data_IF_835920210086
#
_entry.id   IF_835920210086
#
_cell.length_a   1.000
_cell.length_b   1.000
_cell.length_c   1.000
_cell.angle_alpha   90.00
_cell.angle_beta   90.00
_cell.angle_gamma   90.00
#
_symmetry.space_group_name_H-M   'P 1'
#
loop_
_entity.id
_entity.type
_entity.pdbx_description
1 polymer ?
#
# COMPACT_ATOMS: atom_id res chain seq x y z
N UNK A 1 23.98 13.99 -10.81
CA UNK A 1 22.98 13.83 -10.72
C UNK A 1 22.50 12.71 -9.11
N UNK A 2 23.23 11.41 -9.34
CA UNK A 2 23.18 10.47 -8.12
C UNK A 2 23.51 11.70 -6.67
N UNK A 3 24.40 12.19 -6.34
CA UNK A 3 24.61 13.10 -5.60
C UNK A 3 23.60 13.83 -4.69
N UNK A 4 22.37 14.31 -5.36
CA UNK A 4 21.42 15.23 -5.21
C UNK A 4 20.04 14.34 -4.23
N UNK A 5 20.12 13.12 -5.18
CA UNK A 5 19.39 12.29 -4.82
C UNK A 5 19.21 11.49 -3.30
N UNK A 6 21.04 10.74 -3.15
CA UNK A 6 20.97 10.79 -1.61
C UNK A 6 21.22 11.70 -0.88
N UNK A 7 21.50 12.73 -1.19
CA UNK A 7 21.10 14.23 0.25
C UNK A 7 19.72 14.27 0.15
N UNK A 8 18.80 14.26 -1.02
CA UNK A 8 17.33 14.17 -0.26
C UNK A 8 16.91 12.88 0.35
N UNK A 9 17.50 11.48 0.44
CA UNK A 9 16.76 10.69 0.89
C UNK A 9 17.26 11.03 2.71
N UNK A 10 18.57 11.23 2.63
CA UNK A 10 19.24 11.33 3.99
C UNK A 10 18.60 12.88 4.87
N UNK A 11 18.14 13.94 4.04
CA UNK A 11 17.51 14.70 4.64
C UNK A 11 15.84 14.54 5.18
N UNK A 12 15.56 13.05 4.43
CA UNK A 12 14.51 13.67 4.75
C UNK A 12 14.45 12.24 5.15
N UNK A 13 15.22 11.52 5.74
CA UNK A 13 15.43 10.61 6.91
C UNK A 13 16.15 11.45 8.08
N UNK A 14 16.59 12.31 8.17
CA UNK A 14 17.05 13.02 9.58
C UNK A 14 15.84 13.87 9.78
N UNK A 15 15.07 14.55 8.66
CA UNK A 15 14.02 15.25 9.10
C UNK A 15 13.23 13.96 9.87
N UNK A 16 12.68 12.78 9.86
CA UNK A 16 11.97 11.79 9.97
C UNK A 16 12.12 11.74 11.93
N UNK A 17 13.85 11.39 12.00
CA UNK A 17 14.33 11.32 13.12
C UNK A 17 14.28 12.22 13.76
N UNK A 18 14.39 14.03 13.41
CA UNK A 18 13.99 14.92 14.55
C UNK A 18 12.89 15.58 14.53
N UNK A 19 11.73 15.41 13.54
CA UNK A 19 10.69 15.83 13.50
C UNK A 19 9.48 14.18 14.08
N UNK A 20 9.88 13.50 14.33
CA UNK A 20 8.70 12.03 13.93
C UNK A 20 7.57 12.47 15.53
N UNK A 21 7.95 13.03 17.16
CA UNK A 21 6.85 13.21 17.23
C UNK A 21 6.26 14.47 17.08
N UNK A 22 6.10 14.90 16.03
CA UNK A 22 5.55 16.70 15.06
C UNK A 22 4.32 16.25 14.86
N UNK A 23 2.94 16.93 15.43
CA UNK A 23 1.90 16.48 14.54
C UNK A 23 1.95 17.12 12.94
N UNK A 24 2.68 17.89 12.50
CA UNK A 24 3.17 18.03 11.22
C UNK A 24 3.27 16.28 10.34
N UNK A 25 3.92 15.48 10.58
CA UNK A 25 4.10 14.14 10.08
C UNK A 25 2.64 13.00 10.03
N UNK A 26 1.60 13.94 11.27
CA UNK A 26 0.55 12.69 11.48
C UNK A 26 -0.28 12.20 9.91
N UNK A 27 -0.24 12.99 9.05
CA UNK A 27 -1.40 13.05 8.17
C UNK A 27 -0.77 11.54 6.94
N UNK A 28 0.99 11.66 7.25
CA UNK A 28 1.82 10.84 6.40
C UNK A 28 1.90 9.56 7.47
N UNK A 29 1.91 9.82 8.39
CA UNK A 29 1.61 8.45 9.52
C UNK A 29 0.56 7.75 9.50
N UNK A 30 -0.78 8.74 9.30
CA UNK A 30 -1.91 8.03 9.04
C UNK A 30 -1.96 7.07 7.30
N UNK A 31 -1.28 7.24 6.50
CA UNK A 31 -0.40 6.94 4.86
C UNK A 31 -0.42 5.45 5.34
N UNK A 32 1.05 5.64 6.35
CA UNK A 32 1.59 4.90 6.88
C UNK A 32 1.06 3.38 7.28
N UNK A 33 0.54 3.91 8.20
CA UNK A 33 -0.36 3.02 9.22
C UNK A 33 -1.33 2.17 8.35
N UNK A 34 -1.99 2.69 7.50
CA UNK A 34 -3.41 2.62 6.51
C UNK A 34 -2.78 1.42 5.71
N UNK A 35 -1.51 1.72 5.14
CA UNK A 35 -1.00 0.72 4.51
C UNK A 35 -0.46 -0.53 5.08
N UNK A 36 0.15 -0.30 6.21
CA UNK A 36 0.31 -1.14 7.36
C UNK A 36 -0.73 -1.92 7.58
N UNK A 37 -1.71 -1.50 8.17
CA UNK A 37 -3.29 -2.64 8.08
C UNK A 37 -3.47 -3.32 7.03
N UNK A 38 -3.39 -2.71 5.57
CA UNK A 38 -3.63 -3.57 4.48
C UNK A 38 -2.39 -4.61 4.21
N UNK A 39 -1.67 -4.40 4.17
CA UNK A 39 -0.32 -5.76 4.42
C UNK A 39 -0.70 -7.12 5.23
N UNK A 40 -1.39 -7.12 6.90
CA UNK A 40 -2.43 -7.55 7.33
C UNK A 40 -3.50 -8.05 7.18
N UNK A 41 -4.43 -7.30 6.29
CA UNK A 41 -5.40 -7.68 5.67
C UNK A 41 -4.98 -8.38 4.52
N UNK A 42 -3.69 -8.35 3.63
CA UNK A 42 -3.93 -9.29 2.49
C UNK A 42 -3.45 -10.50 3.03
N UNK A 43 -2.36 -10.98 3.87
CA UNK A 43 -1.85 -11.80 4.20
C UNK A 43 -3.08 -12.47 5.08
N UNK A 44 -3.62 -12.18 5.70
CA UNK A 44 -5.06 -12.76 6.56
C UNK A 44 -5.94 -13.40 5.01
N UNK A 45 -6.22 -12.94 4.00
CA UNK A 45 -6.83 -13.00 3.07
C UNK A 45 -6.22 -14.54 2.05
N UNK A 46 -5.03 -14.37 1.80
CA UNK A 46 -4.19 -15.01 1.51
C UNK A 46 -3.75 -16.29 2.39
N UNK A 47 -4.15 -16.20 3.84
CA UNK A 47 -4.13 -17.12 4.76
C UNK A 47 -5.35 -18.10 4.83
N UNK A 48 -6.12 -17.48 4.25
CA UNK A 48 -7.57 -18.19 3.44
C UNK A 48 -8.56 -17.97 5.17
N UNK A 49 -8.66 -16.77 5.56
CA UNK A 49 -8.91 -15.72 6.51
C UNK A 49 -9.94 -14.21 5.83
N UNK A 50 -11.06 -14.30 6.39
CA UNK A 50 -12.28 -13.34 5.76
C UNK A 50 -11.60 -11.86 6.08
N UNK A 51 -11.08 -11.28 5.43
CA UNK A 51 -11.19 -9.42 5.55
C UNK A 51 -12.12 -9.05 6.01
N UNK A 52 -12.22 -7.95 6.92
CA UNK A 52 -14.11 -7.51 7.72
C UNK A 52 -13.63 -6.27 6.86
N UNK A 53 -12.68 -5.80 8.23
CA UNK A 53 -12.61 -4.01 7.83
C UNK A 53 -11.44 -3.71 8.19
N UNK A 54 -10.76 -2.75 7.85
CA UNK A 54 -9.07 -1.74 8.15
C UNK A 54 -10.04 -0.46 8.55
N UNK A 55 -9.29 -0.45 10.24
CA UNK A 55 -9.73 0.71 10.46
C UNK A 55 -8.79 1.57 11.10
N UNK A 56 -8.44 2.78 10.61
CA UNK A 56 -7.09 3.94 11.38
C UNK A 56 -7.65 4.87 11.97
N UNK A 57 -7.54 5.29 12.80
CA UNK A 57 -7.73 6.47 13.96
C UNK A 57 -6.78 7.28 13.73
N UNK A 58 -7.44 9.10 14.32
CA UNK A 58 -6.41 9.81 14.44
C UNK A 58 -5.00 9.74 15.37
N UNK A 59 -5.31 9.00 16.13
CA UNK A 59 -4.04 8.91 17.36
C UNK A 59 -3.15 8.12 16.54
N UNK A 60 -3.56 7.95 15.41
CA UNK A 60 -2.06 6.90 14.69
C UNK A 60 -2.92 5.53 14.85
N UNK A 61 -3.10 5.39 15.74
CA UNK A 61 -3.32 3.53 15.91
C UNK A 61 -4.31 3.30 14.63
N UNK A 62 -4.18 1.80 14.58
CA UNK A 62 -5.04 1.24 13.52
C UNK A 62 -5.25 -0.18 13.88
N UNK A 63 -6.27 -0.67 12.77
CA UNK A 63 -6.90 -2.23 13.51
C UNK A 63 -7.18 -2.60 12.14
N UNK A 64 -7.03 -4.47 12.23
CA UNK A 64 -7.57 -5.44 10.82
C UNK A 64 -8.35 -6.10 11.62
N UNK A 65 -9.66 -6.02 11.22
CA UNK A 65 -10.39 -7.02 11.73
C UNK A 65 -10.52 -8.37 10.72
N UNK A 66 -10.66 -9.58 11.03
CA UNK A 66 -10.40 -10.57 10.11
C UNK A 66 -11.40 -11.89 10.93
N UNK A 67 -12.17 -12.63 10.16
CA UNK A 67 -12.94 -13.63 10.67
C UNK A 67 -12.52 -15.18 9.97
N UNK A 68 -12.25 -15.97 10.79
CA UNK A 68 -11.97 -17.27 10.36
C UNK A 68 -10.99 -17.90 11.40
N UNK A 69 -10.58 -19.14 11.03
CA UNK A 69 -9.61 -19.87 12.19
C UNK A 69 -7.74 -19.53 10.84
N UNK A 70 -7.01 -19.05 11.86
CA UNK A 70 -5.66 -19.26 10.92
C UNK A 70 -4.92 -20.97 11.14
N UNK A 71 -4.12 -20.94 10.35
CA UNK A 71 -3.28 -21.87 11.19
C UNK A 71 -1.83 -21.29 11.38
N UNK A 72 -1.00 -21.83 12.26
CA UNK A 72 0.02 -21.30 12.89
C UNK A 72 0.87 -20.45 11.64
N UNK A 73 1.42 -21.02 10.94
CA UNK A 73 1.56 -20.01 9.49
C UNK A 73 1.17 -19.10 8.80
N UNK A 74 -0.10 -19.74 8.92
CA UNK A 74 -0.74 -18.51 8.01
C UNK A 74 -1.02 -16.95 9.43
N UNK A 75 -0.97 -17.04 11.01
CA UNK A 75 -1.23 -16.27 11.49
C UNK A 75 0.18 -15.33 11.96
N UNK A 76 1.15 -16.41 11.66
CA UNK A 76 2.32 -15.72 11.94
C UNK A 76 2.79 -14.68 10.67
N UNK A 77 2.54 -15.41 9.34
CA UNK A 77 2.90 -14.15 8.38
C UNK A 77 1.57 -12.94 8.52
N UNK A 78 0.75 -13.01 8.78
CA UNK A 78 -0.38 -12.19 8.85
C UNK A 78 0.31 -11.01 9.63
N UNK A 79 0.43 -11.27 11.24
CA UNK A 79 0.87 -10.67 12.06
C UNK A 79 2.22 -9.85 12.03
N UNK A 80 2.82 -10.80 10.75
CA UNK A 80 4.46 -10.23 9.99
C UNK A 80 4.03 -9.19 8.97
N UNK A 81 3.16 -9.26 8.25
CA UNK A 81 2.75 -8.80 7.15
C UNK A 81 2.67 -7.29 7.48
N UNK A 82 2.43 -6.29 8.26
CA UNK A 82 2.25 -5.10 8.27
C UNK A 82 3.80 -4.46 8.31
N UNK A 83 5.39 -4.76 9.01
CA UNK A 83 5.94 -3.94 8.94
C UNK A 83 7.01 -4.59 7.87
N UNK A 84 6.83 -6.35 7.54
CA UNK A 84 7.53 -6.24 6.04
C UNK A 84 6.92 -5.66 4.82
N UNK A 85 5.35 -5.90 4.78
CA UNK A 85 4.73 -5.63 3.86
C UNK A 85 5.12 -3.62 3.70
N UNK A 86 5.14 -3.05 4.62
CA UNK A 86 5.77 -1.59 4.59
C UNK A 86 6.75 -1.71 4.14
N UNK A 87 8.48 -2.02 4.42
CA UNK A 87 8.98 -2.42 3.98
C UNK A 87 9.31 -2.28 2.69
N UNK A 88 8.72 -3.61 2.20
CA UNK A 88 8.46 -4.01 1.04
C UNK A 88 8.46 -2.89 -0.32
N UNK A 89 7.47 -2.00 0.54
CA UNK A 89 6.63 -1.03 -0.70
C UNK A 89 7.33 -0.17 -0.57
N UNK A 90 7.95 0.21 0.54
CA UNK A 90 9.00 1.68 0.54
C UNK A 90 10.61 1.09 -0.41
N UNK A 91 10.28 0.25 -0.61
CA UNK A 91 11.76 -0.87 -0.92
C UNK A 91 11.60 -0.52 -3.02
N UNK A 92 10.35 -0.83 -3.24
CA UNK A 92 10.04 -1.20 -4.50
C UNK A 92 9.97 0.70 -4.82
N UNK A 93 8.88 1.61 -3.94
CA UNK A 93 8.45 2.78 -4.42
C UNK A 93 10.18 3.32 -4.86
N UNK A 94 10.44 3.58 -3.67
CA UNK A 94 12.33 3.96 -3.58
C UNK A 94 13.72 3.55 -5.12
N UNK A 95 12.96 1.95 -5.29
CA UNK A 95 13.76 1.75 -6.66
C UNK A 95 13.25 2.46 -7.54
N UNK A 96 11.91 2.39 -7.66
CA UNK A 96 11.48 3.01 -8.77
C UNK A 96 11.79 4.97 -9.26
N UNK A 97 11.86 5.29 -7.57
CA UNK A 97 12.80 6.29 -7.64
C UNK A 97 13.75 6.83 -8.41
N UNK A 98 14.93 5.82 -8.38
CA UNK A 98 16.59 5.79 -8.60
C UNK A 98 16.35 5.67 -9.77
N UNK A 99 15.80 4.05 -9.92
CA UNK A 99 16.35 4.06 -11.61
C UNK A 99 15.51 5.07 -12.91
N UNK A 100 14.02 5.56 -12.12
CA UNK A 100 13.71 6.72 -12.98
C UNK A 100 12.93 6.43 -14.40
N UNK A 101 12.55 5.04 -15.08
CA UNK A 101 11.84 4.43 -15.68
C UNK A 101 10.50 4.53 -15.79
N UNK A 102 10.09 4.32 -14.43
CA UNK A 102 8.51 4.25 -14.63
C UNK A 102 8.16 4.71 -13.05
N UNK A 103 8.31 5.90 -12.93
CA UNK A 103 7.85 6.49 -11.47
C UNK A 103 6.72 6.78 -12.01
N UNK A 104 5.95 7.83 -13.23
CA UNK A 104 4.55 7.99 -13.52
C UNK A 104 3.85 6.73 -12.68
N UNK A 105 4.29 5.86 -13.84
CA UNK A 105 3.42 4.78 -13.95
C UNK A 105 3.59 3.87 -12.03
N UNK A 106 4.19 4.06 -11.34
CA UNK A 106 4.47 3.08 -9.91
C UNK A 106 3.87 3.95 -9.36
N UNK A 107 3.84 5.58 -9.36
CA UNK A 107 2.79 6.26 -8.50
C UNK A 107 1.58 5.68 -8.78
N UNK A 108 0.74 5.80 -10.41
CA UNK A 108 -0.47 5.64 -9.97
C UNK A 108 -0.75 4.47 -9.98
N UNK A 109 0.24 3.35 -10.26
CA UNK A 109 -0.37 1.84 -9.84
C UNK A 109 -0.57 1.73 -8.16
N UNK A 110 0.20 2.43 -7.55
CA UNK A 110 0.34 2.68 -5.96
C UNK A 110 -1.10 3.52 -5.53
N UNK A 111 -1.19 4.36 -6.23
CA UNK A 111 -1.98 5.31 -5.82
C UNK A 111 -3.52 4.86 -6.01
N UNK A 112 -4.20 4.00 -7.57
CA UNK A 112 -5.25 3.15 -7.78
C UNK A 112 -4.82 2.22 -6.77
N UNK A 113 -4.27 1.10 -6.08
CA UNK A 113 -4.09 -0.03 -5.67
C UNK A 113 -4.81 0.68 -4.41
N UNK A 114 -3.87 2.00 -3.68
CA UNK A 114 -4.52 2.29 -2.36
C UNK A 114 -6.20 3.11 -2.12
N UNK A 115 -6.30 3.59 -3.50
CA UNK A 115 -7.89 3.65 -3.30
C UNK A 115 -8.73 2.69 -3.38
N UNK A 116 -8.41 1.30 -4.30
CA UNK A 116 -8.81 0.57 -4.30
C UNK A 116 -9.65 0.02 -3.03
N UNK A 117 -8.00 -0.76 -2.58
CA UNK A 117 -7.94 -0.85 -1.17
C UNK A 117 -9.10 -0.49 0.24
N UNK A 118 -8.69 1.13 0.12
CA UNK A 118 -9.83 1.66 0.69
C UNK A 118 -11.40 1.76 0.35
N UNK A 119 -11.25 1.75 -0.90
CA UNK A 119 -13.59 1.95 -0.91
C UNK A 119 -13.68 0.70 -0.74
N UNK A 120 -12.75 -1.03 -0.68
CA UNK A 120 -13.45 -2.32 -0.33
C UNK A 120 -13.19 -2.52 1.13
N UNK A 121 -12.62 -2.27 1.80
CA UNK A 121 -11.61 -2.48 3.07
C UNK A 121 -11.86 -1.58 4.30
N UNK A 122 -12.42 -0.32 4.04
CA UNK A 122 -12.22 0.53 5.36
C UNK A 122 -13.94 1.00 4.66
N UNK A 123 -14.24 1.29 6.33
CA UNK A 123 -15.65 1.55 6.86
C UNK A 123 -15.87 3.34 5.86
N UNK A 124 -16.93 3.54 5.25
CA UNK A 124 -17.09 4.65 4.54
C UNK A 124 -16.71 6.42 5.57
N UNK A 125 -16.45 7.24 5.21
CA UNK A 125 -16.30 8.86 5.62
C UNK A 125 -15.50 8.45 7.48
N UNK A 126 -15.22 7.62 7.34
CA UNK A 126 -13.74 7.27 8.46
C UNK A 126 -12.81 7.84 8.42
N UNK A 127 -11.68 7.69 8.82
CA UNK A 127 -10.30 8.12 9.02
C UNK A 127 -9.73 7.34 8.01
N UNK A 128 -9.68 6.11 8.01
CA UNK A 128 -8.99 5.27 6.98
C UNK A 128 -9.65 5.81 5.88
N UNK A 129 -10.73 5.54 5.62
CA UNK A 129 -11.12 5.91 4.06
C UNK A 129 -10.58 7.04 3.33
N UNK A 130 -10.71 8.30 4.29
CA UNK A 130 -9.89 9.74 3.67
C UNK A 130 -8.78 9.39 3.68
N UNK A 131 -7.70 8.69 4.42
CA UNK A 131 -6.51 9.00 4.37
C UNK A 131 -6.21 7.79 3.34
N UNK A 132 -6.84 7.30 2.77
CA UNK A 132 -6.73 6.29 1.40
C UNK A 132 -7.16 6.99 0.14
N UNK A 133 -8.19 7.13 -0.32
CA UNK A 133 -8.72 8.15 -1.23
C UNK A 133 -8.32 9.77 -0.97
N UNK A 134 -8.07 10.22 -0.25
CA UNK A 134 -7.15 11.42 -0.21
C UNK A 134 -6.02 11.69 -0.99
N UNK A 135 -5.04 10.32 -0.34
CA UNK A 135 -3.81 10.31 -0.72
C UNK A 135 -3.53 9.60 -1.95
N UNK A 136 -4.73 9.21 -1.95
CA UNK A 136 -4.45 8.14 -4.22
C UNK A 136 -5.02 9.00 -4.78
N UNK A 137 -5.70 9.92 -4.63
CA UNK A 137 -6.00 11.22 -5.19
C UNK A 137 -4.96 12.26 -5.63
N UNK A 138 -4.38 12.58 -4.00
CA UNK A 138 -3.28 13.61 -4.22
C UNK A 138 -2.19 13.09 -5.48
N UNK A 139 -1.84 11.47 -4.96
CA UNK A 139 -0.79 10.89 -5.38
C UNK A 139 -1.19 10.92 -7.40
N UNK A 140 -2.34 10.59 -7.76
CA UNK A 140 -2.59 10.77 -9.06
C UNK A 140 -2.73 12.14 -9.34
N UNK A 141 -2.74 13.52 -8.78
CA UNK A 141 -2.30 14.79 -9.10
C UNK A 141 -1.45 14.44 -9.43
N UNK A 142 -0.42 14.44 -8.53
CA UNK A 142 1.16 14.38 -8.25
C UNK A 142 1.82 13.62 -9.96
N UNK A 143 1.29 12.83 -10.14
CA UNK A 143 1.44 12.07 -11.17
C UNK A 143 1.29 12.60 -12.73
N UNK A 144 -0.02 12.97 -12.50
CA UNK A 144 -0.33 14.15 -13.98
C UNK A 144 0.40 15.20 -13.68
N UNK A 145 1.20 15.83 -12.88
CA UNK A 145 2.28 16.95 -13.18
C UNK A 145 3.78 16.33 -13.53
N UNK A 146 3.62 15.22 -13.96
CA UNK A 146 4.58 14.75 -14.95
C UNK A 146 6.06 13.74 -14.31
N UNK A 147 6.93 13.09 -14.33
CA UNK A 147 7.92 12.36 -13.97
C UNK A 147 8.91 12.74 -12.83
N UNK A 148 9.08 14.25 -12.80
CA UNK A 148 10.03 14.74 -11.55
C UNK A 148 9.12 15.00 -10.67
N UNK A 149 7.87 15.43 -9.95
CA UNK A 149 7.53 15.52 -9.06
C UNK A 149 6.97 14.05 -9.12
N UNK A 150 6.81 13.07 -9.62
CA UNK A 150 6.22 11.15 -9.46
C UNK A 150 7.76 10.80 -9.20
N UNK A 151 8.49 10.98 -9.19
CA UNK A 151 10.34 10.63 -8.25
C UNK A 151 10.00 11.52 -6.97
N UNK A 152 9.82 12.58 -7.13
CA UNK A 152 9.88 13.19 -5.80
C UNK A 152 9.00 12.29 -4.57
N UNK A 153 7.50 12.41 -4.87
CA UNK A 153 6.83 11.65 -4.42
C UNK A 153 6.96 9.99 -3.87
N UNK A 154 7.89 9.54 -4.85
CA UNK A 154 7.94 7.96 -4.34
C UNK A 154 8.99 8.08 -3.60
N UNK A 155 9.91 8.87 -3.73
CA UNK A 155 11.19 9.01 -3.31
C UNK A 155 11.09 9.38 -1.73
N UNK A 156 10.27 10.62 -0.97
CA UNK A 156 9.75 10.61 0.21
C UNK A 156 8.56 9.52 0.69
N UNK A 157 7.88 9.06 -0.11
CA UNK A 157 7.13 7.86 0.62
C UNK A 157 7.62 6.62 0.69
N UNK A 158 8.43 6.08 -0.43
CA UNK A 158 9.37 5.14 0.17
C UNK A 158 10.44 5.08 1.51
N UNK A 159 11.43 6.19 1.62
CA UNK A 159 12.00 6.50 2.75
C UNK A 159 11.29 6.28 4.26
N UNK A 160 9.61 7.30 3.68
CA UNK A 160 8.76 7.02 4.90
C UNK A 160 8.32 5.56 6.07
N UNK A 161 7.95 5.00 4.57
CA UNK A 161 7.78 3.45 4.50
C UNK A 161 8.76 2.46 4.74
N UNK A 162 10.26 2.92 4.86
CA UNK A 162 10.89 2.05 5.28
C UNK A 162 11.41 2.39 6.62
N UNK A 163 11.38 3.70 7.17
CA UNK A 163 11.68 4.61 8.48
C UNK A 163 10.67 3.54 9.62
N UNK A 164 9.38 3.81 9.05
CA UNK A 164 8.01 3.27 10.14
C UNK A 164 8.35 1.84 10.01
N UNK A 165 8.26 0.83 9.08
CA UNK A 165 8.75 -0.26 9.60
C UNK A 165 9.34 -0.55 10.68
N UNK A 166 10.59 0.11 10.13
CA UNK A 166 11.95 0.13 11.25
C UNK A 166 11.37 0.42 13.06
N UNK A 167 10.35 1.61 12.99
CA UNK A 167 10.28 2.13 13.62
C UNK A 167 9.25 1.24 14.97
N UNK A 168 8.31 0.77 13.99
CA UNK A 168 6.66 0.00 14.57
C UNK A 168 7.33 -1.63 15.01
N UNK A 169 8.31 -1.95 14.63
CA UNK A 169 9.34 -2.75 15.28
C UNK A 169 9.68 -2.84 16.39
N UNK A 170 10.16 -1.38 16.67
CA UNK A 170 11.00 -0.91 17.94
C UNK A 170 9.92 -0.19 19.07
N UNK A 171 8.36 0.10 18.74
CA UNK A 171 7.70 1.10 19.46
C UNK A 171 7.37 0.06 21.07
N UNK A 172 7.73 -0.94 21.14
CA UNK A 172 7.77 -1.64 22.97
C UNK A 172 8.17 -0.39 24.24
N UNK A 173 8.63 0.74 23.71
CA UNK A 173 8.56 1.79 24.76
C UNK A 173 7.79 2.68 25.12
N UNK A 174 6.40 2.73 24.36
CA UNK A 174 5.32 3.26 24.77
C UNK A 174 3.94 2.39 24.66
N UNK A 175 4.04 1.11 24.36
CA UNK A 175 3.25 0.18 24.87
C UNK A 175 3.19 -0.92 24.49
N UNK A 176 3.82 -2.24 25.55
CA UNK A 176 4.69 -3.37 25.75
C UNK A 176 3.76 -4.50 24.48
N UNK A 177 1.96 -4.14 24.71
CA UNK A 177 1.24 -5.09 24.79
C UNK A 177 0.72 -4.78 22.83
N UNK A 178 1.25 -3.90 22.56
CA UNK A 178 0.10 -3.24 21.21
C UNK A 178 0.50 -3.43 19.49
N UNK A 179 2.15 -3.74 20.11
CA UNK A 179 3.37 -4.26 18.79
C UNK A 179 2.97 -4.92 18.00
N UNK A 180 2.84 -5.19 17.06
CA UNK A 180 2.68 -6.45 15.95
C UNK A 180 3.99 -7.63 16.69
N UNK A 181 4.85 -7.48 17.16
CA UNK A 181 6.27 -8.03 17.36
C UNK A 181 5.68 -8.69 19.15
N UNK A 182 4.86 -7.52 19.63
CA UNK A 182 4.59 -8.27 20.76
C UNK A 182 3.30 -9.29 20.86
N UNK A 183 2.60 -8.96 19.91
CA UNK A 183 1.42 -9.78 19.48
C UNK A 183 2.20 -11.35 19.14
N UNK A 184 2.94 -11.13 18.40
CA UNK A 184 3.89 -12.54 17.74
C UNK A 184 4.62 -13.07 18.69
N UNK A 185 5.07 -12.14 19.65
CA UNK A 185 5.63 -12.98 21.04
C UNK A 185 4.16 -13.70 22.01
N UNK A 186 3.52 -12.62 21.84
CA UNK A 186 2.53 -13.59 23.23
C UNK A 186 1.85 -14.66 22.10
N UNK A 187 1.75 -14.82 21.22
CA UNK A 187 1.22 -15.83 20.25
C UNK A 187 2.03 -17.37 20.55
N UNK A 188 3.61 -17.18 20.65
CA UNK A 188 4.52 -18.00 20.56
C UNK A 188 5.00 -18.60 22.09
N UNK A 189 4.62 -17.40 22.76
CA UNK A 189 5.04 -17.51 24.06
C UNK A 189 3.90 -18.34 25.13
N UNK A 190 2.91 -18.37 24.64
CA UNK A 190 1.22 -18.97 25.41
C UNK A 190 1.23 -19.91 25.74
N UNK A 191 2.59 -20.76 25.66
CA UNK A 191 2.92 -22.01 26.17
C UNK A 191 3.42 -22.14 28.01
N UNK A 192 4.10 -20.77 28.61
CA UNK A 192 4.63 -21.11 29.78
C UNK A 192 5.66 -20.10 30.37
N UNK A 193 5.46 -18.76 30.05
CA UNK A 193 6.42 -17.68 29.99
C UNK A 193 6.02 -16.64 31.19
N UNK A 194 6.84 -15.74 32.21
CA UNK A 194 6.13 -15.05 33.01
C UNK A 194 6.75 -13.51 32.45
N UNK A 195 5.90 -12.58 32.74
CA UNK A 195 5.84 -11.23 31.84
C UNK A 195 7.08 -10.93 31.79
N UNK A 196 8.11 -10.73 31.89
CA UNK A 196 9.69 -10.72 31.65
C UNK A 196 10.18 -11.34 30.41
N UNK A 197 9.77 -12.83 29.83
CA UNK A 197 9.93 -13.26 28.85
C UNK A 197 9.53 -12.66 28.03
N UNK A 198 8.50 -12.29 27.39
CA UNK A 198 7.95 -11.76 26.59
C UNK A 198 8.48 -10.39 25.65
N UNK A 199 8.47 -9.35 27.20
CA UNK A 199 9.68 -8.70 26.24
C UNK A 199 11.21 -8.92 25.87
N UNK A 200 11.54 -10.06 26.38
CA UNK A 200 12.76 -10.69 25.84
C UNK A 200 12.63 -10.96 24.52
N UNK A 201 11.44 -11.90 24.01
CA UNK A 201 10.82 -12.82 23.14
C UNK A 201 10.74 -11.93 21.90
N UNK A 202 9.76 -10.48 22.24
CA UNK A 202 9.28 -9.41 21.44
C UNK A 202 10.88 -8.76 20.85
N UNK A 203 11.64 -8.34 21.81
CA UNK A 203 12.75 -7.91 21.29
C UNK A 203 13.71 -8.89 20.27
N UNK A 204 13.55 -10.25 20.58
CA UNK A 204 14.22 -11.52 19.55
C UNK A 204 13.53 -11.31 18.22
N UNK A 205 12.67 -11.28 18.34
CA UNK A 205 11.67 -11.03 17.08
C UNK A 205 12.10 -9.76 16.43
N UNK A 206 12.45 -8.73 17.39
CA UNK A 206 12.02 -7.56 16.17
C UNK A 206 13.62 -7.22 15.84
N UNK A 207 14.59 -7.87 16.34
CA UNK A 207 15.94 -8.00 15.68
C UNK A 207 16.42 -8.84 14.56
N UNK A 208 15.82 -10.06 14.76
CA UNK A 208 15.47 -10.69 13.26
C UNK A 208 14.42 -10.45 12.02
N UNK A 209 13.13 -9.79 12.85
CA UNK A 209 12.82 -8.73 11.51
C UNK A 209 13.45 -7.58 10.64
N UNK A 210 14.11 -7.04 11.57
CA UNK A 210 15.42 -6.48 11.48
C UNK A 210 16.02 -6.75 10.31
N UNK A 211 16.70 -7.76 10.98
CA UNK A 211 17.32 -8.07 9.69
C UNK A 211 16.66 -8.45 8.16
N UNK A 212 16.05 -9.20 8.34
CA UNK A 212 15.52 -9.41 7.39
C UNK A 212 14.45 -8.17 6.51
N UNK A 213 14.10 -7.41 7.07
CA UNK A 213 13.87 -6.01 6.76
C UNK A 213 15.12 -5.25 5.53
N UNK A 214 16.00 -5.55 6.52
CA UNK A 214 17.37 -4.40 5.79
C UNK A 214 17.94 -5.60 4.72
N UNK A 215 17.32 -6.71 5.04
CA UNK A 215 17.66 -7.40 3.67
C UNK A 215 17.12 -7.58 2.49
N UNK A 216 15.46 -7.00 2.81
CA UNK A 216 14.80 -7.12 1.93
C UNK A 216 14.86 -5.63 1.34
N UNK A 217 15.05 -4.42 1.41
CA UNK A 217 15.41 -3.17 1.03
C UNK A 217 17.11 -3.41 0.49
N UNK A 218 17.99 -4.43 0.99
CA UNK A 218 19.18 -4.17 0.27
C UNK A 218 19.19 -4.61 -1.00
N UNK A 219 18.29 -6.03 -1.20
CA UNK A 219 18.14 -6.81 -2.64
C UNK A 219 17.23 -5.92 -3.60
N UNK A 220 16.55 -5.40 -2.76
CA UNK A 220 15.22 -4.48 -3.80
C UNK A 220 16.41 -3.14 -4.21
N UNK A 221 17.26 -2.48 -3.29
CA UNK A 221 18.06 -1.01 -3.44
C UNK A 221 18.88 -1.17 -4.33
N UNK A 222 19.91 -2.35 -4.09
CA UNK A 222 21.43 -2.40 -4.24
C UNK A 222 21.59 -2.55 -5.79
N UNK A 223 20.52 -3.40 -6.78
CA UNK A 223 20.75 -2.96 -8.02
C UNK A 223 20.28 -2.03 -8.94
N UNK A 224 19.51 -1.21 -8.40
CA UNK A 224 18.66 -0.29 -8.27
C UNK A 224 20.14 1.24 -8.26
N UNK A 225 20.71 0.99 -7.61
CA UNK A 225 21.72 1.82 -6.77
C UNK A 225 22.73 1.81 -7.74
N UNK A 226 23.29 0.73 -8.04
CA UNK A 226 24.05 0.25 -9.05
C UNK A 226 23.88 0.29 -10.58
N UNK A 227 22.67 0.55 -11.00
CA UNK A 227 22.37 1.15 -12.18
C UNK A 227 22.33 2.66 -12.19
N UNK A 228 21.98 3.53 -11.35
CA UNK A 228 22.06 4.78 -10.98
C UNK A 228 23.57 5.35 -10.84
N UNK A 229 24.28 4.94 -10.08
CA UNK A 229 25.92 5.07 -10.66
C UNK A 229 26.13 4.81 -12.51
N UNK A 230 25.87 3.89 -13.02
CA UNK A 230 26.40 3.62 -14.03
C UNK A 230 25.89 4.68 -15.28
N UNK A 231 24.86 5.06 -14.83
CA UNK A 231 24.12 5.61 -15.52
C UNK A 231 24.63 7.04 -15.81
N UNK A 232 25.40 7.42 -14.11
CA UNK A 232 25.22 8.66 -13.63
C UNK A 232 27.13 9.06 -14.70
N UNK A 233 27.68 7.87 -14.67
CA UNK A 233 29.28 7.70 -15.27
C UNK A 233 29.26 7.57 -16.74
N UNK A 234 28.82 6.92 -17.36
CA UNK A 234 28.18 6.94 -18.37
C UNK A 234 27.02 6.93 -19.15
N UNK A 235 26.78 8.45 -19.34
CA UNK A 235 25.85 8.96 -20.23
C UNK A 235 25.66 8.40 -21.41
N UNK A 236 24.91 7.39 -22.24
CA UNK A 236 24.66 6.24 -23.14
C UNK A 236 24.90 8.06 -24.47
N UNK A 237 25.93 8.30 -24.90
CA UNK A 237 25.56 8.85 -26.24
C UNK A 237 24.44 8.56 -27.24
N UNK A 238 23.65 9.52 -27.34
CA UNK A 238 22.32 9.09 -28.00
C UNK A 238 22.80 8.40 -28.94
N UNK A 239 22.02 7.67 -29.61
CA UNK A 239 22.66 6.44 -31.22
C UNK A 239 22.54 7.64 -32.33
N UNK A 240 23.50 8.19 -33.00
CA UNK A 240 24.08 9.01 -33.85
C UNK A 240 22.61 8.58 -34.77
N UNK A 241 21.69 9.38 -35.04
CA UNK A 241 20.56 8.89 -36.27
C UNK A 241 21.53 9.17 -37.25
N UNK A 242 21.92 8.10 -38.21
CA UNK A 242 22.39 7.87 -39.55
C UNK A 242 22.20 9.50 -39.98
N UNK A 243 23.17 10.16 -39.93
CA UNK A 243 23.39 11.53 -40.88
C UNK A 243 22.84 10.89 -42.44
N UNK A 244 21.79 11.54 -42.67
CA UNK A 244 21.35 11.70 -44.21
C UNK A 244 22.75 12.62 -45.19
N UNK A 245 23.43 11.85 -45.49
CA UNK A 245 24.88 12.25 -45.98
C UNK A 245 23.95 13.62 -47.34
N UNK A 246 24.50 14.31 -47.44
CA UNK A 246 24.34 15.47 -48.60
C UNK A 246 25.21 14.92 -49.60
N UNK A 247 24.46 14.01 -50.20
CA UNK A 247 24.88 13.68 -51.77
C UNK A 247 23.81 14.48 -52.60
N UNK A 248 24.32 15.91 -53.13
CA UNK A 248 23.75 15.75 -54.73
C UNK A 248 24.17 15.25 -56.04
N UNK A 249 23.14 14.92 -56.72
CA UNK A 249 23.57 13.98 -57.83
C UNK A 249 22.54 15.04 -58.91
N UNK A 250 24.00 16.14 -59.23
CA UNK A 250 22.85 16.67 -60.63
C UNK A 250 23.13 15.49 -61.99
N UNK A 251 21.77 15.87 -62.28
CA UNK A 251 21.68 15.50 -63.90
C UNK A 251 20.32 15.87 -64.27
N UNK A 252 20.56 16.64 -65.28
CA UNK A 252 20.14 17.35 -66.23
C UNK A 252 19.09 16.46 -66.84
N UNK A 253 18.06 16.70 -67.77
CA UNK A 253 17.68 15.99 -69.28
C UNK A 253 16.15 16.19 -69.38
N UNK A 254 15.61 17.33 -69.89
CA UNK A 254 14.51 17.62 -70.78
C UNK A 254 13.36 16.69 -71.61
N UNK A 255 12.16 16.67 -71.29
CA UNK A 255 10.81 17.10 -72.12
C UNK A 255 10.32 16.09 -71.93
N UNK A 256 9.15 16.16 -72.50
CA UNK A 256 7.31 15.21 -71.96
C UNK A 256 6.28 16.09 -71.85
N UNK A 257 5.05 16.26 -72.49
CA UNK A 257 4.30 16.84 -72.27
C UNK A 257 2.92 17.12 -71.31
N UNK A 258 1.88 17.37 -71.20
CA UNK A 258 1.14 17.24 -70.42
C UNK A 258 -0.14 16.29 -70.89
N UNK A 259 -0.83 15.12 -70.22
CA UNK A 259 -1.97 14.54 -70.81
C UNK A 259 -2.95 14.50 -69.46
N UNK A 260 -4.47 15.35 -69.93
CA UNK A 260 -5.35 15.48 -69.23
C UNK A 260 -6.42 13.72 -69.32
N UNK A 261 -7.36 14.45 -68.20
CA UNK A 261 -8.68 13.88 -68.46
C UNK A 261 -8.69 12.67 -67.12
N UNK A 262 -9.61 12.39 -65.98
CA UNK A 262 -10.89 12.70 -66.23
C UNK A 262 -11.36 12.64 -64.60
N UNK A 263 -12.85 13.49 -64.43
CA UNK A 263 -13.51 13.72 -63.31
C UNK A 263 -13.75 12.27 -62.80
N UNK A 264 -14.53 12.46 -61.60
CA UNK A 264 -15.62 12.15 -60.84
C UNK A 264 -15.61 11.98 -59.43
N UNK A 265 -16.23 13.10 -58.96
CA UNK A 265 -16.68 12.55 -57.65
C UNK A 265 -18.01 11.70 -57.92
N UNK A 266 -18.83 11.57 -56.82
CA UNK A 266 -19.52 12.03 -56.07
C UNK A 266 -20.25 12.14 -54.83
N UNK A 267 -20.70 13.30 -54.60
CA UNK A 267 -20.95 13.77 -52.99
C UNK A 267 -22.57 12.93 -51.85
N UNK A 268 -22.25 12.12 -51.09
CA UNK A 268 -23.33 12.89 -50.16
C UNK A 268 -24.90 12.06 -50.24
N UNK A 269 -25.22 11.35 -49.07
CA UNK A 269 -26.47 11.54 -48.32
C UNK A 269 -26.69 10.59 -47.03
N UNK A 270 -26.65 11.53 -46.01
CA UNK A 270 -27.07 10.90 -44.63
C UNK A 270 -28.54 10.45 -44.69
N UNK A 271 -29.47 9.49 -44.07
CA UNK A 271 -30.07 9.59 -42.88
C UNK A 271 -30.61 8.02 -42.49
N UNK A 272 -31.14 8.13 -41.55
CA UNK A 272 -31.95 7.46 -40.79
C UNK A 272 -31.84 6.50 -39.22
N UNK A 273 -32.51 7.41 -38.28
CA UNK A 273 -33.09 6.46 -37.29
C UNK A 273 -34.15 7.14 -36.75
N UNK A 274 -35.64 6.87 -36.74
CA UNK A 274 -35.81 6.67 -35.36
C UNK A 274 -36.65 5.70 -35.39
N UNK A 275 -36.95 4.92 -33.43
CA UNK A 275 -38.19 4.70 -33.25
C UNK A 275 -38.36 3.56 -32.07
N UNK A 276 -38.57 4.17 -30.57
CA UNK A 276 -39.15 3.89 -29.18
C UNK A 276 -40.88 3.72 -29.56
N UNK A 277 -41.04 2.80 -28.70
CA UNK A 277 -42.07 3.69 -27.54
C UNK A 277 -42.33 3.16 -26.60
N UNK A 278 -41.83 3.50 -25.23
CA UNK A 278 -43.22 4.13 -24.14
C UNK A 278 -44.09 2.49 -23.68
N UNK A 279 -44.05 2.43 -22.52
CA UNK A 279 -44.28 3.22 -21.26
C UNK A 279 -45.04 2.01 -20.17
N UNK A 280 -45.17 2.59 -18.37
CA UNK A 280 -45.78 1.64 -17.66
C UNK A 280 -45.71 0.63 -16.81
N UNK A 281 -46.21 0.76 -15.77
CA UNK A 281 -46.24 1.58 -14.42
C UNK A 281 -46.11 0.69 -12.89
N UNK A 282 -46.09 1.45 -12.24
CA UNK A 282 -45.96 1.40 -10.63
C UNK A 282 -45.60 0.58 -9.62
N UNK A 283 -45.75 0.75 -8.03
CA UNK A 283 -46.09 0.31 -6.93
C UNK A 283 -45.16 0.06 -5.95
N UNK A 284 -45.17 0.03 -5.09
CA UNK A 284 -44.59 -0.65 -3.10
C UNK A 284 -43.06 -0.79 -2.94
N UNK A 285 -42.75 -0.84 -2.12
CA UNK A 285 -43.47 -0.27 -0.44
C UNK A 285 -42.41 -0.59 0.02
N UNK A 286 -41.94 0.17 1.41
CA UNK A 286 -40.91 0.42 2.33
C UNK A 286 -41.48 -0.83 3.92
N UNK A 287 -40.45 -1.23 3.99
CA UNK A 287 -40.25 -1.92 5.85
C UNK A 287 -39.04 -2.13 6.26
N UNK A 288 -38.21 -0.91 6.52
CA UNK A 288 -37.24 -1.11 7.59
C UNK A 288 -37.96 -2.09 8.87
N UNK A 289 -37.11 -2.92 9.58
CA UNK A 289 -37.39 -3.95 10.66
C UNK A 289 -36.19 -3.89 11.47
N UNK A 290 -36.19 -2.83 12.88
CA UNK A 290 -35.41 -3.73 13.85
C UNK A 290 -35.94 -4.19 15.13
N UNK A 291 -35.47 -4.94 15.58
CA UNK A 291 -35.81 -5.21 16.63
C UNK A 291 -34.85 -4.74 17.92
N UNK A 292 -35.57 -4.15 19.04
CA UNK A 292 -35.36 -3.52 20.43
C UNK A 292 -34.92 -4.65 21.44
N UNK A 293 -34.04 -4.06 22.45
CA UNK A 293 -33.54 -4.59 23.79
C UNK A 293 -34.60 -5.74 24.61
N UNK A 294 -33.89 -6.22 25.49
CA UNK A 294 -34.57 -6.49 26.76
C UNK A 294 -33.28 -6.94 27.73
N UNK A 295 -33.69 -5.57 28.85
CA UNK A 295 -32.54 -5.72 29.77
C UNK A 295 -33.43 -7.25 31.13
N UNK A 296 -33.03 -7.74 31.43
CA UNK A 296 -33.44 -7.97 33.17
C UNK A 296 -32.13 -8.67 33.91
N UNK A 297 -32.38 -8.71 34.96
CA UNK A 297 -31.04 -8.38 36.30
C UNK A 297 -30.95 -9.91 36.85
N UNK A 298 -29.31 -9.37 37.33
CA UNK A 298 -29.28 -10.05 38.74
C UNK A 298 -28.13 -11.73 39.00
N UNK A 299 -27.58 -10.80 40.07
CA UNK A 299 -26.42 -11.89 40.37
C UNK A 299 -26.22 -12.96 40.97
N UNK A 300 -25.51 -14.47 40.95
CA UNK A 300 -25.23 -14.94 42.39
C UNK A 300 -24.09 -15.75 41.70
N UNK A 301 -23.35 -15.55 42.86
CA UNK A 301 -21.91 -16.63 43.19
C UNK A 301 -22.64 -18.02 43.90
N UNK A 302 -21.62 -18.50 43.39
CA UNK A 302 -21.33 -19.42 44.12
C UNK A 302 -20.11 -20.69 43.28
N UNK A 303 -18.96 -20.86 43.88
CA UNK A 303 -18.18 -22.05 43.50
C UNK A 303 -18.18 -23.05 42.84
N UNK A 304 -17.55 -23.98 41.88
CA UNK A 304 -17.09 -25.34 42.01
C UNK A 304 -16.04 -25.12 40.69
N UNK A 305 -14.94 -25.92 41.82
CA UNK A 305 -13.57 -26.53 40.84
C UNK A 305 -14.15 -28.20 40.36
N UNK A 306 -13.23 -27.71 39.48
CA UNK A 306 -12.92 -29.46 38.93
C UNK A 306 -14.02 -30.42 37.51
N UNK A 307 -12.94 -30.28 36.26
CA UNK A 307 -13.43 -30.38 35.30
C UNK A 307 -12.92 -30.19 33.79
N UNK A 308 -11.51 -30.34 34.17
CA UNK A 308 -10.49 -30.26 32.91
C UNK A 308 -10.18 -31.25 32.23
N UNK A 309 -11.14 -31.62 31.11
CA UNK A 309 -11.11 -32.32 29.93
C UNK A 309 -12.42 -31.92 28.91
N UNK A 310 -12.37 -31.06 28.25
CA UNK A 310 -13.26 -31.26 27.11
C UNK A 310 -12.13 -29.94 26.17
N UNK A 311 -12.06 -30.59 24.76
CA UNK A 311 -11.59 -30.49 23.78
C UNK A 311 -10.79 -29.09 23.22
N UNK A 312 -9.82 -28.98 23.05
CA UNK A 312 -8.66 -28.05 22.51
C UNK A 312 -8.87 -27.72 20.28
N UNK A 313 -10.57 -27.88 20.40
CA UNK A 313 -10.66 -27.79 19.02
C UNK A 313 -11.84 -26.42 19.04
N UNK A 314 -12.12 -25.89 20.26
CA UNK A 314 -13.39 -24.38 19.79
C UNK A 314 -12.83 -23.36 20.79
N UNK A 315 -11.46 -22.96 20.08
CA UNK A 315 -11.15 -21.24 20.86
C UNK A 315 -10.30 -20.84 20.33
N UNK A 316 -10.72 -21.04 18.28
CA UNK A 316 -10.00 -20.11 17.26
C UNK A 316 -11.01 -19.74 16.79
N UNK A 317 -12.22 -19.36 17.13
CA UNK A 317 -13.04 -18.31 16.77
C UNK A 317 -13.02 -16.87 17.11
N UNK A 318 -11.78 -16.32 17.42
CA UNK A 318 -10.76 -15.02 17.81
C UNK A 318 -11.03 -13.71 17.13
N UNK A 319 -11.88 -13.02 17.13
CA UNK A 319 -11.73 -11.75 15.79
C UNK A 319 -10.39 -11.71 16.50
N UNK A 320 -9.38 -11.60 15.42
CA UNK A 320 -8.08 -11.07 15.09
C UNK A 320 -8.54 -9.78 15.19
N UNK A 321 -7.62 -8.70 16.31
CA UNK A 321 -7.25 -7.40 16.51
C UNK A 321 -6.02 -7.65 16.50
N UNK A 322 -5.37 -7.20 15.30
CA UNK A 322 -3.88 -6.62 14.81
C UNK A 322 -4.32 -5.15 15.07
N UNK A 323 -3.78 -4.63 16.14
CA UNK A 323 -4.38 -3.47 16.88
C UNK A 323 -2.89 -2.67 16.93
N UNK A 324 -2.03 -2.03 15.60
CA UNK A 324 -1.03 -1.10 15.79
C UNK A 324 -1.74 -0.01 17.24
N UNK A 325 -1.15 -0.07 18.23
CA UNK A 325 -1.48 1.43 19.33
C UNK A 325 -0.65 2.42 19.17
N UNK A 326 -0.99 3.55 18.72
CA UNK A 326 0.51 4.49 18.86
C UNK A 326 -0.77 5.70 19.77
#
# INVERSE_FOLDING_TARGET
>A
MAGKRFLLMVAIGLALTLFWDSSLLRPVKLLVVLVHEMWHGLLSLAAGVRLDTIEVHWNESGKTMVTGEFTTAGFISAVSAGYIGCALTGAILLRQALVGRLERVSLILFAVLLIYFSWLFTSPLQTAFYTGIGYGLAFLLVAALGERPARGALTAIGVFFLFYSLFDLFDFTRDVDSTDAAILASYLGSGALEEGTVGFTAVTISLIWTGVILTLAYLTLAPAVREAIHYSEHPTEAPEEPGFGDEAQTADLTGGEPGSADMSEPALDPTQSPGMPSSSDTEGGSVEMYPSMDDDFGPNLESRTHGRNQSLSGQAAEVFRASSGH
#
